data_IF_726429894102
#
_entry.id   IF_726429894102
#
_cell.length_a   1.000
_cell.length_b   1.000
_cell.length_c   1.000
_cell.angle_alpha   90.00
_cell.angle_beta   90.00
_cell.angle_gamma   90.00
#
_symmetry.space_group_name_H-M   'P 1'
#
loop_
_entity.id
_entity.type
_entity.pdbx_description
1 polymer ?
#
# COMPACT_ATOMS: atom_id res chain seq x y z
N UNK A 1 8.80 -2.96 -22.48
CA UNK A 1 9.56 -2.11 -21.36
C UNK A 1 8.49 -2.47 -19.78
N UNK A 2 9.70 -2.51 -19.01
CA UNK A 2 9.27 -2.52 -17.22
C UNK A 2 10.47 -2.05 -16.91
N UNK A 3 10.07 -1.41 -15.65
CA UNK A 3 10.12 -0.45 -14.75
C UNK A 3 10.04 -1.68 -13.37
N UNK A 4 11.32 -1.82 -12.52
CA UNK A 4 11.08 -2.15 -11.33
C UNK A 4 11.50 -1.52 -10.42
N UNK A 5 11.04 -1.06 -8.93
CA UNK A 5 11.48 0.02 -7.93
C UNK A 5 11.89 -1.52 -6.82
N UNK A 6 13.16 -1.71 -6.35
CA UNK A 6 13.66 -2.36 -5.13
C UNK A 6 14.15 -1.89 -4.31
N UNK A 7 13.58 -2.29 -3.11
CA UNK A 7 14.05 -1.33 -1.92
C UNK A 7 14.96 -2.25 -1.46
N UNK A 8 16.39 -1.38 -1.36
CA UNK A 8 18.00 -2.46 -1.05
C UNK A 8 17.65 -2.29 0.72
N UNK A 9 17.34 -1.45 1.47
CA UNK A 9 17.20 -1.43 3.17
C UNK A 9 16.30 -2.72 3.74
N UNK A 10 16.70 -3.77 3.37
CA UNK A 10 15.58 -4.94 4.20
C UNK A 10 16.78 -5.67 5.13
N UNK A 11 16.09 -5.88 6.34
CA UNK A 11 16.64 -6.71 7.69
C UNK A 11 17.29 -7.67 7.08
N UNK A 12 18.81 -7.95 7.10
CA UNK A 12 19.25 -9.18 6.92
C UNK A 12 19.38 -9.87 5.27
N UNK A 13 19.10 -9.17 4.22
CA UNK A 13 18.58 -9.49 2.87
C UNK A 13 19.40 -8.46 1.59
N UNK A 14 20.16 -7.40 2.08
CA UNK A 14 20.69 -6.89 0.88
C UNK A 14 21.25 -7.33 -0.04
N UNK A 15 21.96 -7.91 0.72
CA UNK A 15 22.39 -8.71 -0.37
C UNK A 15 22.07 -9.31 -1.78
N UNK A 16 20.89 -9.87 -1.23
CA UNK A 16 20.06 -10.70 -2.14
C UNK A 16 19.34 -9.89 -3.09
N UNK A 17 19.05 -8.63 -2.84
CA UNK A 17 17.85 -8.01 -3.12
C UNK A 17 18.84 -7.01 -4.25
N UNK A 18 19.79 -6.93 -3.82
CA UNK A 18 21.17 -6.50 -4.99
C UNK A 18 21.12 -7.63 -6.01
N UNK A 19 21.47 -9.02 -5.27
CA UNK A 19 21.52 -9.67 -6.44
C UNK A 19 19.99 -9.92 -7.47
N UNK A 20 19.27 -10.05 -7.32
CA UNK A 20 17.75 -9.85 -7.63
C UNK A 20 18.22 -8.40 -8.53
N UNK A 21 18.03 -7.15 -8.31
CA UNK A 21 17.80 -5.99 -9.27
C UNK A 21 18.94 -6.27 -10.29
N UNK A 22 20.34 -7.03 -10.06
CA UNK A 22 21.47 -7.23 -11.33
C UNK A 22 20.81 -7.73 -12.58
N UNK A 23 19.96 -9.00 -11.34
CA UNK A 23 19.51 -10.13 -12.88
C UNK A 23 18.42 -9.27 -13.47
N UNK A 24 17.65 -8.91 -12.91
CA UNK A 24 16.29 -8.06 -13.67
C UNK A 24 17.06 -6.74 -14.62
N UNK A 25 18.14 -5.89 -14.53
CA UNK A 25 18.79 -5.08 -14.99
C UNK A 25 19.68 -5.58 -16.58
N UNK A 26 20.05 -7.44 -16.23
CA UNK A 26 20.97 -8.23 -17.05
C UNK A 26 19.37 -8.46 -18.03
N UNK A 27 18.34 -8.58 -17.73
CA UNK A 27 16.71 -9.65 -18.29
C UNK A 27 16.18 -7.68 -19.20
N UNK A 28 16.86 -6.80 -19.44
CA UNK A 28 16.64 -5.25 -20.05
C UNK A 28 15.52 -5.01 -19.00
N UNK A 29 15.55 -4.60 -17.56
CA UNK A 29 14.46 -3.99 -16.86
C UNK A 29 15.21 -2.86 -16.61
N UNK A 30 14.61 -1.57 -16.16
CA UNK A 30 14.91 -0.51 -15.43
C UNK A 30 14.57 -0.58 -14.19
N UNK A 31 15.68 -0.63 -12.98
CA UNK A 31 15.28 -0.77 -11.98
C UNK A 31 16.28 0.51 -11.37
N UNK A 32 14.60 0.98 -10.31
CA UNK A 32 15.51 2.14 -9.68
C UNK A 32 15.61 1.93 -8.00
N UNK A 33 16.57 2.32 -7.30
CA UNK A 33 16.75 1.80 -6.26
C UNK A 33 16.15 2.41 -4.79
N UNK A 34 15.29 2.35 -4.38
CA UNK A 34 13.95 2.79 -3.36
C UNK A 34 13.97 4.23 -3.57
N UNK A 35 12.96 5.19 -2.84
CA UNK A 35 13.31 6.65 -2.81
C UNK A 35 13.73 7.72 -1.71
N UNK A 36 14.23 8.03 -2.48
CA UNK A 36 15.03 9.01 -1.61
C UNK A 36 14.65 9.84 -0.27
N UNK A 37 14.79 9.21 0.97
CA UNK A 37 14.37 9.81 2.47
C UNK A 37 13.00 9.13 2.94
N UNK A 38 12.59 8.03 2.14
CA UNK A 38 11.60 6.95 2.36
C UNK A 38 12.03 5.29 2.76
N UNK A 39 11.45 4.82 3.40
CA UNK A 39 11.40 3.39 3.00
C UNK A 39 10.24 2.76 1.97
N UNK A 40 10.44 2.49 0.98
CA UNK A 40 9.36 1.51 0.72
C UNK A 40 8.67 0.27 1.16
N UNK A 41 8.05 0.55 0.96
CA UNK A 41 6.81 -0.78 1.91
C UNK A 41 5.84 -1.38 1.22
N UNK A 42 5.23 -0.43 -0.35
CA UNK A 42 4.39 -0.87 -0.69
C UNK A 42 4.69 -2.75 -1.49
N UNK A 43 3.89 -2.94 -1.95
CA UNK A 43 3.94 -4.39 -2.87
C UNK A 43 2.68 -3.86 -4.28
N UNK A 44 2.99 -3.73 -4.76
CA UNK A 44 2.18 -3.51 -6.19
C UNK A 44 3.08 -3.80 -7.46
N UNK A 45 2.14 -4.25 -8.53
CA UNK A 45 2.27 -4.03 -10.14
C UNK A 45 1.46 -3.95 -10.68
N UNK A 46 1.61 -3.02 -11.61
CA UNK A 46 0.88 -2.38 -12.79
C UNK A 46 1.48 -3.02 -14.13
N UNK A 47 0.41 -3.54 -14.89
CA UNK A 47 0.44 -3.75 -16.16
C UNK A 47 -0.43 -2.89 -17.13
N UNK A 48 0.29 -2.05 -17.74
CA UNK A 48 -0.66 -1.49 -18.71
C UNK A 48 -0.68 -1.80 -20.30
N UNK A 49 -1.49 -2.33 -20.65
CA UNK A 49 -2.02 -3.33 -21.97
C UNK A 49 -2.94 -1.87 -23.18
N UNK A 50 -2.84 -2.43 -24.37
CA UNK A 50 -3.81 -1.52 -25.28
C UNK A 50 -4.43 -2.84 -25.97
N UNK A 51 -5.91 -2.40 -25.51
CA UNK A 51 -6.69 -3.29 -25.76
C UNK A 51 -8.02 -2.41 -26.51
N UNK A 52 -8.53 -3.41 -28.02
CA UNK A 52 -9.32 -2.52 -28.55
C UNK A 52 -9.38 -0.97 -28.60
N UNK A 53 -7.98 -0.71 -28.72
CA UNK A 53 -7.84 0.78 -29.00
C UNK A 53 -7.35 1.83 -27.67
N UNK A 54 -7.98 1.40 -26.78
CA UNK A 54 -8.04 1.66 -25.31
C UNK A 54 -6.89 1.55 -24.57
N UNK A 55 -6.58 2.01 -23.36
CA UNK A 55 -5.15 0.96 -22.40
C UNK A 55 -6.23 1.28 -21.32
N UNK A 56 -5.48 0.30 -21.06
CA UNK A 56 -6.35 -0.79 -19.96
C UNK A 56 -5.34 -1.41 -18.94
N UNK A 57 -5.40 -0.73 -17.61
CA UNK A 57 -4.49 -0.83 -16.46
C UNK A 57 -4.99 -2.15 -15.43
N UNK A 58 -3.91 -3.45 -15.29
CA UNK A 58 -4.38 -4.37 -14.43
C UNK A 58 -3.19 -3.95 -13.10
N UNK A 59 -3.83 -4.04 -11.95
CA UNK A 59 -3.09 -3.79 -10.85
C UNK A 59 -3.07 -5.12 -10.05
N UNK A 60 -2.06 -5.08 -9.22
CA UNK A 60 -1.98 -5.82 -8.04
C UNK A 60 -1.65 -5.60 -6.93
N UNK A 61 -2.27 -4.95 -5.97
CA UNK A 61 -1.85 -4.81 -4.36
C UNK A 61 -1.73 -5.42 -3.56
N UNK A 62 -0.63 -5.96 -2.83
CA UNK A 62 -0.12 -7.26 -2.00
C UNK A 62 -0.34 -6.29 -0.71
N UNK A 63 -0.69 -6.69 0.53
CA UNK A 63 0.61 -6.90 1.56
C UNK A 63 1.27 -7.53 2.09
N UNK A 64 1.84 -8.84 1.58
CA UNK A 64 2.86 -9.30 1.61
C UNK A 64 4.31 -9.16 0.37
N UNK A 65 5.24 -9.43 0.93
CA UNK A 65 6.24 -9.46 0.12
C UNK A 65 6.14 -10.19 -1.01
N UNK A 66 6.83 -9.29 -2.27
CA UNK A 66 7.03 -10.41 -3.97
C UNK A 66 8.20 -11.98 -3.33
N UNK A 67 8.34 -12.26 -2.30
CA UNK A 67 8.93 -13.30 -1.56
C UNK A 67 8.26 -14.55 -1.37
N UNK A 68 8.98 -15.61 -1.67
CA UNK A 68 8.36 -17.12 -1.32
C UNK A 68 8.37 -17.58 -0.13
N UNK A 69 9.42 -17.04 0.26
CA UNK A 69 9.37 -17.91 1.72
C UNK A 69 8.77 -16.92 2.70
N UNK A 70 8.37 -16.02 2.36
CA UNK A 70 7.89 -14.86 3.44
C UNK A 70 6.45 -15.24 2.84
N UNK A 71 5.87 -15.49 1.86
CA UNK A 71 4.78 -15.74 1.40
C UNK A 71 4.35 -17.09 2.34
N UNK A 72 5.25 -18.07 2.26
CA UNK A 72 4.37 -19.41 2.92
C UNK A 72 4.24 -19.06 4.96
N UNK A 73 5.14 -17.94 5.13
CA UNK A 73 4.57 -17.53 6.70
C UNK A 73 3.97 -16.93 6.79
N UNK A 74 3.27 -16.04 6.32
CA UNK A 74 2.76 -14.70 6.26
C UNK A 74 0.83 -14.91 5.87
N UNK A 75 0.43 -14.68 6.53
CA UNK A 75 -1.58 -14.06 6.05
C UNK A 75 -1.39 -13.31 5.91
N UNK A 76 -1.69 -12.80 4.37
CA UNK A 76 -1.30 -11.55 3.47
C UNK A 76 -2.49 -12.14 2.31
N UNK A 77 -3.16 -10.49 1.93
CA UNK A 77 -4.39 -10.22 1.56
C UNK A 77 -3.73 -9.30 0.10
N UNK A 78 -4.38 -10.05 -0.87
CA UNK A 78 -4.20 -9.37 -2.30
C UNK A 78 -5.11 -9.35 -3.10
N UNK A 79 -5.55 -8.01 -3.96
CA UNK A 79 -6.06 -7.65 -4.52
C UNK A 79 -5.64 -7.51 -6.06
N UNK A 80 -6.27 -8.45 -7.04
CA UNK A 80 -6.42 -8.20 -8.51
C UNK A 80 -7.17 -7.67 -9.34
N UNK A 81 -7.19 -6.30 -9.80
CA UNK A 81 -7.80 -5.63 -10.57
C UNK A 81 -7.81 -5.02 -11.41
N UNK A 82 -8.64 -4.25 -12.34
CA UNK A 82 -8.37 -3.46 -13.31
C UNK A 82 -9.47 -2.56 -13.03
N UNK A 83 -10.13 -1.76 -12.07
CA UNK A 83 -10.34 -0.98 -11.63
C UNK A 83 -9.93 0.41 -12.29
N UNK A 84 -10.60 1.52 -13.07
CA UNK A 84 -10.04 2.35 -13.97
C UNK A 84 -9.28 3.06 -12.90
N UNK A 85 -10.40 3.92 -11.71
CA UNK A 85 -9.70 4.78 -10.77
C UNK A 85 -8.38 4.16 -10.00
N UNK A 86 -8.44 2.92 -9.72
CA UNK A 86 -7.12 2.20 -8.79
C UNK A 86 -5.99 2.27 -9.55
N UNK A 87 -6.44 1.86 -11.38
CA UNK A 87 -5.28 1.63 -12.00
C UNK A 87 -4.84 3.22 -12.30
N UNK A 88 -5.47 4.22 -12.30
CA UNK A 88 -5.00 5.79 -13.02
C UNK A 88 -3.97 6.13 -11.62
N UNK A 89 -4.53 5.72 -10.23
CA UNK A 89 -3.84 6.11 -8.69
C UNK A 89 -2.35 5.27 -9.04
N UNK A 90 -2.55 3.65 -9.29
CA UNK A 90 -1.00 3.14 -9.39
C UNK A 90 -0.71 3.64 -10.76
N UNK A 91 -1.14 3.67 -11.87
CA UNK A 91 0.24 4.83 -13.06
C UNK A 91 0.94 6.44 -11.92
N UNK A 92 -0.11 7.02 -11.30
CA UNK A 92 0.61 8.23 -10.29
C UNK A 92 1.46 7.87 -9.16
N UNK A 93 1.24 6.83 -8.48
CA UNK A 93 1.87 6.58 -7.95
C UNK A 93 3.04 5.59 -8.45
N UNK A 94 3.50 5.30 -9.72
CA UNK A 94 4.74 5.02 -10.05
C UNK A 94 4.69 5.87 -10.43
N UNK A 95 4.80 6.97 -11.11
CA UNK A 95 5.24 7.87 -11.52
C UNK A 95 6.13 8.95 -10.69
N UNK A 96 5.29 9.04 -9.49
CA UNK A 96 5.85 9.78 -8.16
C UNK A 96 6.92 9.04 -7.51
N UNK A 97 7.11 7.56 -7.46
CA UNK A 97 8.56 6.64 -6.81
C UNK A 97 9.37 6.62 -7.98
N UNK A 98 8.69 6.90 -9.07
CA UNK A 98 10.01 7.14 -9.62
C UNK A 98 10.29 8.44 -10.45
N UNK A 99 10.11 9.39 -9.51
CA UNK A 99 11.06 11.06 -10.01
C UNK A 99 10.16 11.61 -10.94
N UNK A 100 9.51 10.91 -11.74
CA UNK A 100 8.84 11.77 -12.64
C UNK A 100 7.26 12.55 -12.43
N UNK A 101 6.51 13.13 -10.99
CA UNK A 101 5.97 13.82 -11.49
C UNK A 101 5.83 14.17 -9.46
N UNK A 102 5.47 15.00 -8.70
CA UNK A 102 5.22 15.58 -7.37
C UNK A 102 4.04 14.49 -7.32
N UNK A 103 3.59 14.36 -6.00
CA UNK A 103 2.87 13.23 -5.49
C UNK A 103 0.93 14.21 -5.56
N UNK A 104 0.29 13.92 -6.27
CA UNK A 104 -0.63 14.56 -6.75
C UNK A 104 -1.95 14.22 -6.38
N UNK A 105 -3.23 14.23 -6.10
CA UNK A 105 -4.67 13.89 -5.41
C UNK A 105 -4.74 12.23 -6.33
N UNK A 106 -4.88 11.61 -5.21
CA UNK A 106 -5.20 10.14 -5.37
C UNK A 106 -6.73 10.07 -5.24
N UNK A 107 -7.03 9.30 -5.91
CA UNK A 107 -8.78 9.05 -5.67
C UNK A 107 -9.40 8.23 -4.90
N UNK A 108 -8.68 6.60 -4.78
CA UNK A 108 -8.85 5.41 -4.38
C UNK A 108 -7.62 4.75 -3.36
N UNK A 109 -6.49 5.07 -3.18
CA UNK A 109 -5.29 4.58 -3.03
C UNK A 109 -5.04 6.35 -2.39
N UNK A 110 -4.35 5.92 -0.64
CA UNK A 110 -3.97 6.21 0.46
C UNK A 110 -2.36 6.41 0.75
N UNK A 111 -1.48 6.85 -0.35
CA UNK A 111 0.08 6.61 0.15
C UNK A 111 0.35 7.54 1.68
N UNK A 112 1.44 6.75 2.15
CA UNK A 112 2.17 7.00 3.21
C UNK A 112 3.42 7.34 3.12
N UNK A 113 3.76 8.61 3.36
CA UNK A 113 3.02 9.24 5.03
C UNK A 113 1.76 10.52 4.95
N UNK A 114 2.02 10.55 3.21
CA UNK A 114 1.36 11.63 2.94
C UNK A 114 -0.08 12.30 3.19
N UNK A 115 -0.69 10.88 3.06
CA UNK A 115 -2.78 10.84 3.10
C UNK A 115 -2.94 9.65 4.12
N UNK A 116 -1.98 8.41 4.21
CA UNK A 116 -2.71 7.37 5.00
C UNK A 116 -3.26 7.60 6.46
N UNK A 117 -2.57 8.26 7.26
CA UNK A 117 -2.66 8.43 8.42
C UNK A 117 -4.03 8.93 9.03
N UNK A 118 -4.29 10.29 8.22
CA UNK A 118 -5.47 11.54 8.30
C UNK A 118 -6.86 10.64 8.03
N UNK A 119 -6.53 9.88 6.73
CA UNK A 119 -8.13 8.89 5.91
C UNK A 119 -7.77 8.27 7.60
N UNK A 120 -7.26 7.09 7.45
CA UNK A 120 -7.24 6.14 8.75
C UNK A 120 -8.27 6.61 9.86
N UNK A 121 -7.37 7.98 10.09
CA UNK A 121 -8.64 8.69 11.78
C UNK A 121 -9.85 9.31 11.33
N UNK A 122 -9.91 9.67 9.85
CA UNK A 122 -11.42 9.92 9.50
C UNK A 122 -12.55 8.93 9.94
N UNK A 123 -11.98 7.42 9.04
CA UNK A 123 -12.77 6.38 9.16
C UNK A 123 -12.83 6.14 10.79
N UNK A 124 -12.08 6.02 11.45
CA UNK A 124 -12.36 5.58 12.91
C UNK A 124 -13.28 6.74 13.59
N UNK A 125 -13.20 8.22 13.51
CA UNK A 125 -14.03 8.93 13.95
C UNK A 125 -15.61 8.69 13.14
N UNK A 126 -15.52 8.60 11.95
CA UNK A 126 -16.95 8.12 10.92
C UNK A 126 -17.39 6.91 11.83
N UNK A 127 -16.79 5.88 12.43
CA UNK A 127 -17.57 4.80 13.12
C UNK A 127 -17.91 5.32 14.77
N UNK A 128 -17.12 6.26 15.10
CA UNK A 128 -17.13 6.36 16.54
C UNK A 128 -18.53 7.27 16.32
N UNK A 129 -18.77 8.00 15.31
CA UNK A 129 -20.00 8.86 15.06
C UNK A 129 -20.70 8.05 15.28
N UNK A 130 -21.21 6.94 14.00
CA UNK A 130 -22.24 5.86 13.98
C UNK A 130 -22.86 5.51 15.36
N UNK A 131 -21.64 5.18 16.19
CA UNK A 131 -21.69 4.03 17.15
C UNK A 131 -22.61 5.29 18.60
N UNK A 132 -22.28 6.48 18.48
CA UNK A 132 -22.64 8.02 19.41
C UNK A 132 -24.36 7.85 18.71
N UNK A 133 -24.52 7.14 17.46
CA UNK A 133 -25.97 7.70 16.99
C UNK A 133 -27.02 6.47 17.39
N UNK A 134 -26.26 5.57 17.67
CA UNK A 134 -27.30 4.24 18.26
C UNK A 134 -26.86 3.06 17.05
N UNK A 135 -26.14 3.23 15.96
CA UNK A 135 -26.05 2.47 14.99
C UNK A 135 -25.07 1.68 14.91
N UNK A 136 -25.06 0.17 14.48
CA UNK A 136 -24.15 -0.59 14.23
C UNK A 136 -22.61 -0.30 13.53
N UNK A 137 -21.34 -0.32 14.24
CA UNK A 137 -20.03 0.35 14.08
C UNK A 137 -19.41 -0.24 14.52
N UNK A 138 -18.58 -0.91 14.02
CA UNK A 138 -17.36 -1.77 14.00
C UNK A 138 -16.16 -1.18 13.14
N UNK A 139 -15.11 -1.99 13.87
CA UNK A 139 -13.54 -1.53 12.83
C UNK A 139 -13.12 -2.87 13.22
N UNK A 140 -12.35 -3.64 11.86
CA UNK A 140 -11.69 -4.83 11.93
C UNK A 140 -10.21 -4.44 11.54
N UNK A 141 -9.27 -4.60 11.86
CA UNK A 141 -7.87 -4.91 11.62
C UNK A 141 -6.85 -5.35 11.06
N UNK A 142 -6.20 -5.96 10.72
CA UNK A 142 -5.28 -6.66 11.28
C UNK A 142 -3.75 -5.84 10.41
N UNK A 143 -2.51 -6.32 11.56
CA UNK A 143 -1.55 -5.28 11.10
C UNK A 143 -0.22 -6.02 11.95
N UNK A 144 1.03 -6.24 11.54
CA UNK A 144 2.22 -6.04 12.32
C UNK A 144 2.21 -6.10 14.07
N UNK A 145 1.83 -4.38 13.69
CA UNK A 145 2.22 -3.24 14.94
C UNK A 145 1.24 -2.41 14.76
N UNK A 146 0.71 -1.87 16.32
CA UNK A 146 0.08 -0.76 16.04
C UNK A 146 0.92 0.50 17.35
N UNK A 147 1.73 1.03 16.59
CA UNK A 147 2.32 2.38 17.58
C UNK A 147 2.58 3.66 17.36
N UNK A 148 1.57 3.88 16.65
CA UNK A 148 0.93 5.38 16.22
C UNK A 148 0.10 5.57 17.56
N UNK A 149 0.51 6.78 18.67
CA UNK A 149 -0.33 7.67 19.43
C UNK A 149 -1.61 8.04 19.60
N UNK A 150 -1.77 8.80 17.76
CA UNK A 150 -2.82 9.30 17.31
C UNK A 150 -3.92 8.35 17.33
N UNK A 151 -3.42 6.85 16.25
CA UNK A 151 -4.63 5.54 16.22
C UNK A 151 -4.84 5.14 17.56
N UNK A 152 -3.98 4.56 18.04
CA UNK A 152 -4.16 3.98 19.67
C UNK A 152 -5.18 4.80 20.20
N UNK A 153 -4.97 6.38 20.53
CA UNK A 153 -5.94 7.63 21.06
C UNK A 153 -7.99 7.24 20.40
N UNK A 154 -7.25 7.26 19.11
CA UNK A 154 -8.76 7.34 18.45
C UNK A 154 -9.57 6.10 18.55
N UNK A 155 -8.65 4.88 18.54
CA UNK A 155 -9.29 3.41 18.69
C UNK A 155 -10.14 3.63 20.10
N UNK A 156 -9.40 3.90 21.32
CA UNK A 156 -9.75 3.72 22.80
C UNK A 156 -11.36 5.21 22.82
N UNK A 157 -11.12 6.34 21.94
CA UNK A 157 -12.35 6.88 22.07
C UNK A 157 -13.16 6.09 21.16
N UNK A 158 -13.62 5.69 20.07
CA UNK A 158 -14.46 4.86 19.33
C UNK A 158 -14.79 3.58 20.31
N UNK A 159 -13.55 2.86 20.79
CA UNK A 159 -14.23 1.42 21.92
C UNK A 159 -14.99 2.55 23.22
N UNK A 160 -15.02 3.80 23.54
CA UNK A 160 -15.32 4.37 24.59
C UNK A 160 -17.15 4.66 24.27
N UNK A 161 -16.81 4.59 22.70
CA UNK A 161 -18.30 5.39 22.16
C UNK A 161 -19.12 4.19 21.87
N UNK A 162 -18.79 2.93 22.22
CA UNK A 162 -19.76 1.71 21.99
C UNK A 162 -19.17 1.10 20.38
N UNK A 163 -18.00 1.23 19.52
CA UNK A 163 -17.43 0.41 18.29
C UNK A 163 -17.10 -0.90 18.90
N UNK A 164 -17.63 -1.62 18.05
CA UNK A 164 -17.13 -3.21 18.43
C UNK A 164 -15.53 -3.34 17.62
N UNK A 165 -14.28 -3.39 17.85
CA UNK A 165 -12.93 -3.01 17.36
C UNK A 165 -12.58 -4.37 17.54
N UNK A 166 -12.02 -5.08 16.42
CA UNK A 166 -11.37 -6.57 16.80
C UNK A 166 -10.08 -6.02 15.90
N UNK A 167 -8.72 -6.55 17.12
CA UNK A 167 -7.32 -6.24 16.36
C UNK A 167 -6.46 -7.61 16.09
N UNK A 168 -5.83 -7.64 15.18
CA UNK A 168 -5.30 -9.08 15.02
C UNK A 168 -3.76 -8.89 14.73
#
# INVERSE_FOLDING_TARGET
QVTALVELKARFDESHNLGQAERLQRAGVQVVYGVKGFKTHAKITLVVRRENGTLRRYCHFGTGNYNEDTARIYSDLSLLTCDEHLGADASQFFNSVTGLTRLTRFRRLFPSPAMMKERLLELIAAEEQRALRGERAEIRAKMNSLNDSDMMAALERASAAGVKIQLN
#
